data_IF_130623312551
#
_entry.id   IF_130623312551
#
_cell.length_a   1.000
_cell.length_b   1.000
_cell.length_c   1.000
_cell.angle_alpha   90.00
_cell.angle_beta   90.00
_cell.angle_gamma   90.00
#
_symmetry.space_group_name_H-M   'P 1'
#
loop_
_entity.id
_entity.type
_entity.pdbx_description
1 polymer ?
#
# COMPACT_ATOMS: atom_id res chain seq x y z
N UNK A 1 7.93 6.27 21.00
CA UNK A 1 6.20 6.77 21.14
C UNK A 1 5.79 6.44 19.61
N UNK A 2 5.81 7.35 19.43
CA UNK A 2 5.17 7.88 17.40
C UNK A 2 6.26 6.16 16.75
N UNK A 3 7.53 6.13 16.42
CA UNK A 3 7.57 4.58 15.87
C UNK A 3 6.48 3.63 16.33
N UNK A 4 6.57 3.19 17.78
CA UNK A 4 5.97 2.22 17.85
C UNK A 4 4.51 2.48 17.19
N UNK A 5 3.91 3.26 17.44
CA UNK A 5 2.41 3.52 16.90
C UNK A 5 2.42 3.76 15.62
N UNK A 6 3.44 4.00 14.71
CA UNK A 6 3.57 4.01 12.76
C UNK A 6 4.10 2.38 12.89
N UNK A 7 4.38 1.49 13.64
CA UNK A 7 4.44 0.18 13.41
C UNK A 7 3.28 -1.19 14.02
N UNK A 8 2.94 -0.49 14.88
CA UNK A 8 1.49 -0.98 15.48
C UNK A 8 0.71 -0.65 13.94
N UNK A 9 0.60 0.52 13.90
CA UNK A 9 -0.66 0.90 12.55
C UNK A 9 -0.92 -0.10 11.60
N UNK A 10 0.74 -0.35 10.90
CA UNK A 10 1.03 -0.83 9.92
C UNK A 10 0.42 -2.77 10.32
N UNK A 11 0.54 -2.85 11.44
CA UNK A 11 0.33 -4.45 11.66
C UNK A 11 -1.23 -4.57 12.29
N UNK A 12 -1.84 -3.05 12.43
CA UNK A 12 -3.41 -3.26 13.16
C UNK A 12 -4.23 -4.48 12.38
N UNK A 13 -5.04 -5.24 13.38
CA UNK A 13 -5.52 -6.29 12.71
C UNK A 13 -6.77 -6.14 12.02
N UNK A 14 -7.27 -4.21 12.09
CA UNK A 14 -8.44 -3.92 12.18
C UNK A 14 -7.61 -2.84 10.52
N UNK A 15 -7.71 -2.60 9.47
CA UNK A 15 -7.19 -1.43 8.30
C UNK A 15 -7.47 -0.27 8.54
N UNK A 16 -8.66 -0.24 9.02
CA UNK A 16 -9.47 1.03 9.60
C UNK A 16 -8.69 1.81 10.42
N UNK A 17 -8.94 0.99 11.67
CA UNK A 17 -8.15 1.56 12.47
C UNK A 17 -6.84 2.02 12.39
N UNK A 18 -5.70 0.88 11.50
CA UNK A 18 -4.34 1.36 11.21
C UNK A 18 -4.35 2.59 10.37
N UNK A 19 -5.14 2.83 9.24
CA UNK A 19 -5.30 3.95 8.50
C UNK A 19 -5.19 4.99 9.30
N UNK A 20 -6.34 5.41 10.36
CA UNK A 20 -6.25 6.15 10.77
C UNK A 20 -5.75 6.75 11.41
N UNK A 21 -5.00 5.83 12.45
CA UNK A 21 -3.84 6.35 12.94
C UNK A 21 -2.61 7.03 12.23
N UNK A 22 -2.60 6.07 11.15
CA UNK A 22 -1.62 6.71 9.98
C UNK A 22 -1.83 8.14 9.54
N UNK A 23 -2.97 8.32 9.15
CA UNK A 23 -3.43 9.84 9.31
C UNK A 23 -3.55 10.96 10.39
N UNK A 24 -3.44 10.32 11.14
CA UNK A 24 -3.55 10.99 12.59
C UNK A 24 -1.69 11.53 12.78
N UNK A 25 -0.77 10.47 12.52
CA UNK A 25 0.58 10.23 12.67
C UNK A 25 1.18 11.35 11.44
N UNK A 26 0.77 10.94 10.45
CA UNK A 26 0.88 12.07 9.43
C UNK A 26 0.81 13.50 9.58
N UNK A 27 -0.30 13.84 10.28
CA UNK A 27 -0.66 15.17 10.42
C UNK A 27 -0.23 15.58 11.78
N UNK A 28 0.09 15.03 12.30
CA UNK A 28 1.01 15.40 13.84
C UNK A 28 2.37 16.18 13.41
N UNK A 29 2.97 14.89 12.74
CA UNK A 29 4.48 14.95 11.68
C UNK A 29 4.40 16.45 11.37
N UNK A 30 3.34 16.60 10.38
CA UNK A 30 3.34 18.23 9.58
C UNK A 30 2.88 18.87 10.42
N UNK A 31 2.34 19.21 11.40
CA UNK A 31 1.82 20.03 12.05
C UNK A 31 3.46 20.64 12.83
N UNK A 32 4.22 19.56 13.24
CA UNK A 32 5.28 19.81 14.16
C UNK A 32 6.44 20.76 13.19
N UNK A 33 6.56 20.05 11.87
CA UNK A 33 7.62 20.39 11.23
C UNK A 33 6.83 22.10 10.64
N UNK A 34 5.87 22.23 10.38
CA UNK A 34 5.46 23.80 10.39
C UNK A 34 5.49 24.45 12.15
N UNK A 35 5.80 23.88 12.61
CA UNK A 35 5.31 24.85 14.13
C UNK A 35 6.86 24.86 14.31
N UNK A 36 8.01 24.38 14.03
CA UNK A 36 9.38 24.09 14.10
C UNK A 36 9.78 25.23 13.56
N UNK A 37 9.38 25.38 12.35
CA UNK A 37 9.63 26.36 11.03
C UNK A 37 9.28 27.88 11.02
N UNK A 38 7.75 27.92 11.71
CA UNK A 38 7.60 29.11 12.20
C UNK A 38 8.17 29.92 13.28
N UNK A 39 8.05 28.70 14.52
CA UNK A 39 8.50 29.39 15.94
C UNK A 39 10.25 29.60 15.29
N UNK A 40 10.84 29.00 14.61
CA UNK A 40 12.51 29.47 14.67
C UNK A 40 12.38 31.10 13.76
N UNK A 41 11.65 30.95 12.76
CA UNK A 41 11.45 31.92 12.32
C UNK A 41 10.95 33.57 12.97
N UNK A 42 9.99 32.99 13.84
CA UNK A 42 9.53 33.68 14.52
C UNK A 42 10.85 34.58 15.83
N UNK A 43 11.21 33.40 16.10
CA UNK A 43 12.59 33.86 17.17
C UNK A 43 13.30 34.55 17.00
N UNK A 44 13.83 34.34 15.30
CA UNK A 44 15.11 34.78 14.59
C UNK A 44 14.91 36.46 14.27
N UNK A 45 13.23 36.39 13.69
CA UNK A 45 13.19 37.85 13.17
C UNK A 45 12.65 38.79 14.63
N UNK A 46 12.05 38.59 15.42
CA UNK A 46 11.87 39.25 16.58
C UNK A 46 12.55 39.39 17.67
N UNK A 47 13.43 38.24 18.10
CA UNK A 47 14.48 38.44 19.03
C UNK A 47 14.14 38.92 20.39
N UNK A 48 13.07 38.59 20.60
CA UNK A 48 12.49 39.16 21.76
C UNK A 48 13.12 38.96 23.38
N UNK A 49 13.74 39.98 23.99
CA UNK A 49 14.35 39.64 25.09
C UNK A 49 13.70 38.61 26.12
N UNK A 50 14.64 37.67 27.15
CA UNK A 50 13.87 37.14 28.19
C UNK A 50 13.72 37.52 29.37
N UNK A 51 12.72 37.03 30.27
CA UNK A 51 12.66 37.74 31.71
C UNK A 51 13.82 37.92 32.38
N UNK A 52 14.79 37.24 32.36
CA UNK A 52 16.20 37.34 33.08
C UNK A 52 17.15 38.76 32.51
N UNK A 53 16.82 38.93 30.75
CA UNK A 53 17.56 40.37 30.28
C UNK A 53 16.62 41.30 30.55
N UNK A 54 15.07 41.46 30.80
CA UNK A 54 14.26 42.87 31.30
C UNK A 54 14.22 43.19 33.09
N UNK A 55 14.17 42.09 33.61
CA UNK A 55 13.62 41.70 35.07
C UNK A 55 15.10 42.13 36.14
N UNK A 56 16.40 41.33 35.38
CA UNK A 56 17.20 41.53 36.03
C UNK A 56 17.08 40.22 37.52
N UNK A 57 17.86 40.65 38.45
CA UNK A 57 17.58 40.04 39.97
C UNK A 57 16.30 39.77 40.27
N UNK A 58 15.56 40.72 39.89
CA UNK A 58 13.97 40.30 39.95
C UNK A 58 13.69 38.96 39.10
N UNK A 59 14.49 38.56 38.48
CA UNK A 59 13.80 37.36 37.75
C UNK A 59 14.46 35.93 38.61
N UNK A 60 13.62 35.15 39.09
CA UNK A 60 14.32 34.04 39.66
C UNK A 60 14.32 32.63 38.27
N UNK A 61 15.46 32.81 37.79
CA UNK A 61 15.51 31.21 36.64
C UNK A 61 15.92 30.42 37.09
N UNK A 62 15.30 28.86 36.95
CA UNK A 62 15.52 27.69 37.12
C UNK A 62 16.58 27.39 36.14
N UNK A 63 17.72 27.30 36.48
CA UNK A 63 18.98 26.87 35.21
C UNK A 63 19.72 28.13 34.82
N UNK A 64 19.95 28.01 33.80
CA UNK A 64 21.18 28.83 33.00
C UNK A 64 20.04 29.81 32.16
N UNK A 65 20.81 30.82 32.43
CA UNK A 65 20.35 32.30 31.89
C UNK A 65 20.65 32.58 30.71
N UNK A 66 19.32 32.55 29.82
CA UNK A 66 19.33 32.54 28.14
C UNK A 66 18.42 33.95 28.14
N UNK A 67 19.23 34.60 27.76
CA UNK A 67 18.54 36.31 27.22
C UNK A 67 17.56 36.25 25.86
N UNK A 68 18.00 35.98 25.05
CA UNK A 68 17.55 35.90 23.75
C UNK A 68 16.11 34.95 23.27
N UNK A 69 15.41 35.68 22.14
CA UNK A 69 14.76 34.26 21.95
C UNK A 69 13.78 33.82 22.62
N UNK A 70 12.70 34.53 23.23
CA UNK A 70 11.82 34.33 24.13
C UNK A 70 10.88 34.10 23.26
N UNK A 71 10.10 34.51 22.40
CA UNK A 71 8.92 34.65 21.47
C UNK A 71 9.20 33.72 20.77
N UNK A 72 8.33 32.52 20.09
CA UNK A 72 7.32 32.02 20.94
C UNK A 72 8.07 31.03 22.15
N UNK A 73 6.80 30.43 22.64
CA UNK A 73 7.78 29.41 24.19
C UNK A 73 7.66 27.99 23.11
N UNK A 74 8.45 27.54 22.99
CA UNK A 74 8.45 26.22 22.22
C UNK A 74 7.90 24.82 23.17
N UNK A 75 8.20 25.00 24.43
CA UNK A 75 7.42 23.87 25.14
C UNK A 75 5.89 23.98 24.66
N UNK A 76 5.38 25.24 25.47
CA UNK A 76 3.67 25.97 25.33
C UNK A 76 3.26 25.23 23.65
N UNK A 77 4.18 25.32 22.31
CA UNK A 77 3.98 25.06 21.09
C UNK A 77 3.41 23.65 21.00
N UNK A 78 4.66 22.86 21.36
CA UNK A 78 4.51 21.43 21.44
C UNK A 78 3.20 21.24 22.34
N UNK A 79 2.88 21.36 23.75
CA UNK A 79 2.04 20.98 24.24
C UNK A 79 0.65 21.64 23.65
N UNK A 80 0.62 22.70 23.21
CA UNK A 80 -0.91 22.65 22.49
C UNK A 80 -0.91 22.12 20.84
N UNK A 81 -0.20 21.51 20.37
CA UNK A 81 0.51 20.41 19.54
C UNK A 81 -0.83 18.94 20.15
N UNK A 82 -0.18 18.96 20.85
CA UNK A 82 0.03 17.54 21.85
C UNK A 82 -1.97 17.50 22.14
N UNK A 83 -2.00 18.66 22.45
CA UNK A 83 -3.47 18.57 22.49
C UNK A 83 -4.33 18.72 21.51
N UNK A 84 -3.98 19.27 20.44
CA UNK A 84 -4.70 19.33 19.45
C UNK A 84 -4.95 17.82 18.15
N UNK A 85 -4.01 17.41 18.57
CA UNK A 85 -3.87 15.94 17.85
C UNK A 85 -4.88 15.18 18.56
N UNK A 86 -5.16 15.12 19.71
CA UNK A 86 -5.62 14.41 21.13
C UNK A 86 -6.87 14.79 20.95
N UNK A 87 -7.02 16.09 21.12
CA UNK A 87 -8.46 16.15 21.09
C UNK A 87 -9.52 15.93 20.41
N UNK A 88 -9.47 15.21 19.53
CA UNK A 88 -10.57 14.55 18.11
C UNK A 88 -10.62 13.09 19.11
N UNK A 89 -10.03 13.03 20.08
CA UNK A 89 -10.10 11.17 20.25
C UNK A 89 -10.46 11.30 21.55
N UNK A 90 -10.08 12.26 22.56
CA UNK A 90 -10.69 12.14 24.03
C UNK A 90 -12.25 12.62 24.27
N UNK A 91 -13.13 12.37 25.29
CA UNK A 91 -14.09 12.35 25.77
C UNK A 91 -13.72 13.33 26.66
N UNK A 92 -15.00 13.91 27.30
CA UNK A 92 -15.16 15.40 28.20
C UNK A 92 -13.95 15.62 28.99
N UNK A 93 -13.51 14.11 30.19
CA UNK A 93 -13.09 14.15 31.02
C UNK A 93 -11.61 14.42 30.60
N UNK A 94 -11.27 13.19 29.91
CA UNK A 94 -10.25 13.51 28.33
C UNK A 94 -9.51 14.83 28.02
N UNK A 95 -10.47 15.95 27.89
CA UNK A 95 -10.22 17.03 27.27
C UNK A 95 -9.79 17.99 28.75
N UNK A 96 -10.36 17.49 29.56
CA UNK A 96 -10.05 18.55 31.05
C UNK A 96 -8.93 18.34 31.47
N UNK A 97 -8.67 16.67 30.99
CA UNK A 97 -6.97 16.21 31.65
C UNK A 97 -5.83 17.60 30.31
N UNK A 98 -6.09 17.52 29.46
CA UNK A 98 -5.68 17.68 28.18
C UNK A 98 -5.42 19.27 28.29
N UNK A 99 -6.11 20.31 29.14
CA UNK A 99 -6.37 21.67 29.02
C UNK A 99 -5.64 21.65 30.34
N UNK A 100 -5.80 20.89 31.48
CA UNK A 100 -4.81 21.13 32.56
C UNK A 100 -3.38 20.69 32.39
N UNK A 101 -2.81 20.03 31.33
CA UNK A 101 -1.57 19.40 31.26
C UNK A 101 -1.23 20.72 30.43
N UNK A 102 -1.60 21.08 28.97
CA UNK A 102 -0.91 22.67 28.66
C UNK A 102 -1.29 23.63 29.51
N UNK A 103 -2.22 24.01 30.57
CA UNK A 103 -1.64 24.99 31.65
C UNK A 103 -0.45 24.92 32.15
N UNK A 104 -0.43 23.32 32.72
CA UNK A 104 0.83 23.54 34.20
C UNK A 104 2.04 23.25 33.00
N UNK A 105 2.14 23.27 31.40
CA UNK A 105 3.21 23.51 31.13
C UNK A 105 3.38 24.49 30.43
N UNK A 106 2.38 25.15 30.63
CA UNK A 106 2.71 26.83 30.28
C UNK A 106 2.79 27.75 31.44
N UNK A 107 2.22 27.27 32.29
CA UNK A 107 3.09 28.00 34.05
C UNK A 107 4.07 27.59 34.24
N UNK A 108 4.82 25.98 34.21
CA UNK A 108 6.09 25.95 34.36
C UNK A 108 7.29 26.63 33.70
N UNK A 109 6.80 27.36 32.60
CA UNK A 109 7.68 28.19 31.61
C UNK A 109 7.41 29.76 32.47
N UNK A 110 6.62 30.19 33.09
CA UNK A 110 6.51 31.14 33.52
C UNK A 110 7.30 31.43 35.25
N UNK A 111 6.77 30.01 36.42
CA UNK A 111 7.05 29.94 37.66
C UNK A 111 8.88 29.30 37.58
N UNK A 112 9.49 29.41 36.24
CA UNK A 112 10.74 28.62 35.84
C UNK A 112 11.49 30.21 35.60
N UNK A 113 10.82 31.17 35.58
CA UNK A 113 10.77 32.47 34.88
C UNK A 113 12.12 32.46 33.88
N UNK A 114 11.47 31.60 32.60
CA UNK A 114 12.26 31.58 31.40
C UNK A 114 11.53 32.14 30.61
N UNK A 115 10.40 32.35 30.49
CA UNK A 115 9.24 33.17 29.85
C UNK A 115 7.99 34.14 30.18
N UNK A 116 7.66 35.40 29.30
CA UNK A 116 6.61 35.94 29.88
C UNK A 116 5.74 35.06 29.57
N UNK A 117 4.21 35.45 30.15
CA UNK A 117 2.87 34.82 29.58
C UNK A 117 2.55 35.11 28.82
N UNK A 118 2.47 36.23 27.92
CA UNK A 118 2.72 36.72 26.90
C UNK A 118 3.62 35.12 25.47
N UNK A 119 4.79 35.28 25.88
CA UNK A 119 5.44 34.40 25.20
C UNK A 119 4.35 32.62 25.23
N UNK A 120 3.80 32.34 26.53
CA UNK A 120 3.25 30.72 26.47
C UNK A 120 2.04 31.26 25.46
N UNK A 121 1.20 31.96 25.60
CA UNK A 121 0.26 32.55 24.94
C UNK A 121 0.39 32.06 23.49
N UNK A 122 1.80 32.87 22.78
CA UNK A 122 1.70 33.11 21.52
C UNK A 122 1.90 31.43 20.93
N UNK A 123 3.18 30.58 21.91
CA UNK A 123 3.20 29.28 22.11
C UNK A 123 1.85 28.71 21.50
N UNK A 124 0.90 28.61 22.22
CA UNK A 124 -0.99 28.06 22.40
C UNK A 124 -0.86 28.48 20.76
N UNK A 125 -1.31 29.89 20.79
CA UNK A 125 -1.80 30.12 19.81
C UNK A 125 -0.86 29.40 18.31
N UNK A 126 0.15 29.51 18.16
CA UNK A 126 1.23 28.82 17.07
C UNK A 126 0.54 27.18 16.87
N UNK A 127 0.60 26.67 18.02
CA UNK A 127 0.86 24.90 17.90
C UNK A 127 -0.75 24.78 17.63
N UNK A 128 -1.57 25.56 17.95
CA UNK A 128 -3.18 25.25 17.46
C UNK A 128 -3.70 25.62 16.08
N UNK A 129 -2.78 26.86 15.65
CA UNK A 129 -2.60 27.22 14.23
C UNK A 129 -1.90 25.91 13.22
N UNK A 130 -0.60 25.93 13.40
CA UNK A 130 -0.06 24.35 12.92
C UNK A 130 -0.91 23.54 12.89
N UNK A 131 -1.75 22.88 14.00
CA UNK A 131 -2.62 21.46 13.82
C UNK A 131 -3.25 21.67 12.79
N UNK A 132 -4.65 23.16 13.17
CA UNK A 132 -5.55 23.18 12.51
C UNK A 132 -5.25 23.59 10.81
N UNK A 133 -4.48 24.17 10.60
CA UNK A 133 -3.70 24.11 9.32
C UNK A 133 -3.18 22.76 8.38
N UNK A 134 -2.24 21.94 9.26
CA UNK A 134 -2.15 20.64 9.34
C UNK A 134 -3.35 19.83 8.71
N UNK A 135 -4.51 19.90 9.85
CA UNK A 135 -5.84 19.23 9.39
C UNK A 135 -6.17 19.46 7.90
N UNK A 136 -5.92 21.14 8.34
CA UNK A 136 -7.01 21.04 6.53
C UNK A 136 -6.23 21.39 4.84
N UNK A 137 -4.67 20.94 5.39
CA UNK A 137 -4.06 20.94 3.90
C UNK A 137 -3.88 19.29 3.95
N UNK A 138 -3.96 18.32 4.71
CA UNK A 138 -3.57 16.82 4.41
C UNK A 138 -4.94 16.25 3.75
N UNK A 139 -6.13 16.70 3.81
CA UNK A 139 -6.99 16.23 2.82
C UNK A 139 -7.01 16.72 1.36
N UNK A 140 -6.23 17.72 1.00
CA UNK A 140 -6.14 18.78 -0.16
C UNK A 140 -4.67 18.02 -0.79
N UNK A 141 -3.98 17.53 -0.11
CA UNK A 141 -2.83 17.02 -0.05
C UNK A 141 -3.26 15.20 -0.93
N UNK A 142 -4.73 14.95 -0.79
CA UNK A 142 -4.43 13.69 -0.46
C UNK A 142 -4.65 13.28 -2.03
N UNK A 143 -5.43 14.10 -3.39
CA UNK A 143 -5.40 13.40 -4.76
C UNK A 143 -4.41 13.55 -5.18
N UNK A 144 -2.98 14.02 -4.77
CA UNK A 144 -1.86 14.67 -5.02
C UNK A 144 -1.12 13.20 -4.72
N UNK A 145 -1.25 12.99 -3.78
CA UNK A 145 -0.33 11.70 -3.20
C UNK A 145 -0.89 10.21 -3.60
N UNK A 146 -2.31 10.38 -3.76
CA UNK A 146 -2.87 9.38 -4.53
C UNK A 146 -2.42 8.90 -6.33
N UNK A 147 -2.27 10.27 -6.97
CA UNK A 147 -1.85 10.10 -8.26
C UNK A 147 -0.38 9.84 -8.27
N UNK A 148 0.72 10.36 -7.59
CA UNK A 148 1.92 9.83 -7.38
C UNK A 148 2.19 8.35 -6.97
N UNK A 149 1.23 7.77 -7.03
CA UNK A 149 1.47 6.40 -6.49
C UNK A 149 0.67 5.31 -7.59
N UNK A 150 0.06 6.38 -8.54
CA UNK A 150 -0.48 5.18 -10.00
C UNK A 150 0.64 4.65 -10.56
N UNK A 151 0.42 3.69 -10.74
CA UNK A 151 0.95 2.23 -12.04
C UNK A 151 0.10 3.07 -13.33
N UNK A 152 0.65 3.49 -13.87
CA UNK A 152 -0.14 3.60 -15.35
C UNK A 152 -0.80 2.24 -15.92
N UNK A 153 -1.84 2.09 -16.24
CA UNK A 153 -2.63 1.18 -16.65
C UNK A 153 -1.82 0.43 -17.69
N UNK A 154 -1.41 1.38 -19.08
CA UNK A 154 0.18 0.64 -20.04
C UNK A 154 0.74 -0.77 -19.18
N UNK A 155 1.40 -0.28 -17.89
CA UNK A 155 1.99 -1.33 -17.19
C UNK A 155 1.72 -2.87 -17.73
N UNK A 156 0.20 -2.62 -16.91
CA UNK A 156 -0.61 -4.05 -17.17
C UNK A 156 -0.69 -4.34 -18.00
N UNK A 157 -1.32 -3.75 -19.49
CA UNK A 157 -1.49 -4.05 -20.66
C UNK A 157 0.44 -4.78 -21.23
N UNK A 158 1.17 -3.97 -20.65
CA UNK A 158 2.73 -4.55 -21.24
C UNK A 158 2.95 -5.88 -20.46
N UNK A 159 2.71 -6.10 -19.27
CA UNK A 159 2.44 -7.60 -18.47
C UNK A 159 1.54 -8.82 -19.24
N UNK A 160 0.71 -8.17 -19.55
CA UNK A 160 -0.34 -9.11 -20.51
C UNK A 160 -0.12 -9.24 -22.27
N UNK A 161 0.83 -8.53 -22.49
CA UNK A 161 1.31 -8.85 -23.98
C UNK A 161 2.77 -9.39 -23.82
N UNK A 162 3.51 -9.58 -22.32
CA UNK A 162 4.29 -10.35 -22.48
C UNK A 162 4.32 -11.54 -22.37
N UNK A 163 3.05 -12.15 -21.54
CA UNK A 163 2.24 -13.30 -21.16
C UNK A 163 2.13 -14.11 -22.69
N UNK A 164 1.60 -13.10 -23.32
CA UNK A 164 1.16 -13.51 -24.27
C UNK A 164 1.79 -13.88 -25.64
N UNK A 165 3.12 -12.95 -25.51
CA UNK A 165 4.08 -12.88 -26.41
C UNK A 165 5.10 -14.15 -26.11
N UNK A 166 5.37 -14.36 -24.57
CA UNK A 166 6.12 -15.69 -24.66
C UNK A 166 5.36 -17.09 -24.64
N UNK A 167 4.00 -16.87 -24.57
CA UNK A 167 3.10 -18.33 -24.90
C UNK A 167 3.44 -18.46 -26.44
N UNK A 168 3.05 -17.83 -27.15
CA UNK A 168 3.27 -18.02 -28.85
C UNK A 168 4.29 -18.05 -29.08
N UNK A 169 5.47 -17.95 -28.32
CA UNK A 169 6.82 -18.13 -29.26
C UNK A 169 6.90 -19.41 -28.77
N UNK A 170 6.92 -19.95 -27.25
CA UNK A 170 7.50 -21.41 -26.96
C UNK A 170 6.38 -22.39 -27.63
N UNK A 171 5.11 -21.99 -28.24
CA UNK A 171 4.15 -22.71 -28.87
C UNK A 171 4.71 -22.96 -30.09
N UNK A 172 5.56 -21.40 -30.96
CA UNK A 172 5.91 -21.60 -32.12
C UNK A 172 7.10 -22.53 -32.10
N UNK A 173 7.93 -22.47 -31.10
CA UNK A 173 9.14 -23.39 -30.94
C UNK A 173 8.44 -24.64 -30.89
N UNK A 174 7.72 -25.36 -29.93
CA UNK A 174 7.18 -26.73 -30.13
C UNK A 174 7.15 -27.17 -31.09
N UNK A 175 5.70 -26.33 -32.12
CA UNK A 175 5.56 -26.86 -33.30
C UNK A 175 6.67 -27.20 -34.69
N UNK A 176 7.74 -26.35 -34.64
CA UNK A 176 8.67 -26.00 -35.37
C UNK A 176 9.90 -27.35 -35.17
N UNK A 177 9.82 -27.76 -34.23
CA UNK A 177 10.99 -28.60 -33.29
C UNK A 177 10.14 -30.26 -33.24
N UNK A 178 8.86 -30.39 -32.74
CA UNK A 178 8.66 -31.82 -32.16
C UNK A 178 7.45 -32.20 -33.42
N UNK A 179 7.21 -33.12 -33.81
CA UNK A 179 6.29 -33.52 -34.74
C UNK A 179 5.40 -34.04 -33.72
N UNK A 180 3.79 -33.90 -34.19
CA UNK A 180 2.83 -34.18 -33.86
C UNK A 180 2.77 -35.60 -32.95
N UNK A 181 2.40 -35.18 -31.93
CA UNK A 181 2.62 -36.55 -30.54
C UNK A 181 3.61 -37.22 -30.12
N UNK A 182 4.88 -36.17 -30.64
CA UNK A 182 6.19 -36.65 -30.53
C UNK A 182 6.25 -35.99 -28.44
N UNK A 183 7.12 -36.71 -28.21
CA UNK A 183 7.12 -36.71 -26.27
C UNK A 183 8.62 -36.46 -26.44
N UNK A 184 9.54 -35.55 -25.79
CA UNK A 184 11.01 -36.33 -25.23
C UNK A 184 10.93 -36.02 -23.43
N UNK A 185 11.50 -37.10 -23.18
CA UNK A 185 11.98 -36.84 -21.71
C UNK A 185 12.95 -35.61 -20.93
N UNK A 186 12.48 -34.98 -20.31
CA UNK A 186 13.39 -33.84 -19.81
C UNK A 186 14.23 -34.31 -18.18
N UNK A 187 12.62 -34.79 -17.33
CA UNK A 187 13.29 -35.27 -16.32
C UNK A 187 12.67 -36.66 -16.28
N UNK A 188 12.53 -37.05 -14.98
CA UNK A 188 12.00 -38.82 -14.42
C UNK A 188 10.49 -38.55 -14.41
N UNK A 189 10.16 -36.97 -14.07
CA UNK A 189 8.59 -36.94 -13.73
C UNK A 189 8.18 -35.58 -14.63
N UNK A 190 8.94 -35.40 -16.28
CA UNK A 190 8.53 -34.07 -16.72
C UNK A 190 9.25 -34.74 -18.28
N UNK A 191 8.11 -34.08 -19.48
CA UNK A 191 8.11 -34.20 -20.73
C UNK A 191 8.20 -33.09 -21.25
N UNK A 192 8.62 -32.92 -22.42
CA UNK A 192 8.28 -31.89 -23.10
C UNK A 192 7.37 -32.98 -24.19
N UNK A 193 6.42 -32.47 -24.76
CA UNK A 193 5.23 -33.18 -25.47
C UNK A 193 4.90 -32.10 -26.63
N UNK A 194 4.20 -32.39 -27.63
CA UNK A 194 3.52 -31.78 -28.40
C UNK A 194 1.96 -32.08 -28.69
N UNK A 195 0.71 -31.95 -28.17
CA UNK A 195 -0.25 -32.10 -28.13
C UNK A 195 -1.10 -31.13 -28.37
N UNK A 196 -2.54 -31.63 -28.95
CA UNK A 196 -2.98 -30.95 -29.61
C UNK A 196 -4.42 -30.89 -28.88
N UNK A 197 -5.12 -30.31 -28.19
CA UNK A 197 -6.23 -29.91 -27.22
C UNK A 197 -7.65 -29.30 -28.04
N UNK A 198 -8.33 -29.89 -28.23
CA UNK A 198 -9.47 -29.18 -29.11
C UNK A 198 -10.45 -28.88 -27.73
N UNK A 199 -10.31 -28.32 -25.89
CA UNK A 199 -11.13 -28.00 -25.38
C UNK A 199 -11.41 -29.17 -24.81
N UNK A 200 -11.34 -30.28 -24.55
CA UNK A 200 -11.96 -31.35 -23.71
C UNK A 200 -10.93 -31.53 -22.33
N UNK A 201 -10.81 -30.89 -21.56
CA UNK A 201 -9.91 -31.07 -20.52
C UNK A 201 -10.85 -32.28 -19.83
N UNK A 202 -12.30 -32.64 -20.10
CA UNK A 202 -12.44 -34.11 -19.86
C UNK A 202 -13.18 -34.58 -20.94
N UNK A 203 -12.16 -35.62 -21.42
CA UNK A 203 -12.79 -36.38 -22.77
C UNK A 203 -14.50 -36.81 -23.18
N UNK A 204 -15.39 -36.30 -22.36
CA UNK A 204 -16.66 -36.63 -22.54
C UNK A 204 -17.46 -35.44 -23.05
N UNK A 205 -16.47 -34.43 -23.52
CA UNK A 205 -17.09 -33.29 -24.80
C UNK A 205 -16.37 -33.81 -26.05
N UNK A 206 -15.37 -34.61 -26.24
CA UNK A 206 -14.25 -34.51 -27.51
C UNK A 206 -15.03 -34.87 -28.71
N UNK A 207 -15.92 -35.54 -28.85
CA UNK A 207 -16.61 -36.10 -29.84
C UNK A 207 -17.84 -35.39 -30.47
N UNK A 208 -18.01 -34.55 -29.54
CA UNK A 208 -19.70 -33.55 -30.04
C UNK A 208 -18.89 -32.22 -30.95
N UNK A 209 -18.35 -32.85 -31.92
CA UNK A 209 -18.79 -32.28 -33.17
C UNK A 209 -18.22 -30.29 -33.52
N UNK A 210 -16.79 -29.97 -32.55
CA UNK A 210 -16.04 -28.86 -32.79
C UNK A 210 -16.80 -27.78 -31.96
N UNK A 211 -17.90 -27.73 -31.61
CA UNK A 211 -18.22 -26.15 -30.97
C UNK A 211 -17.61 -25.73 -29.91
N UNK A 212 -16.72 -26.61 -29.50
CA UNK A 212 -16.26 -26.61 -27.99
C UNK A 212 -15.07 -25.06 -28.59
N UNK A 213 -14.30 -25.21 -29.28
CA UNK A 213 -13.14 -24.04 -30.20
C UNK A 213 -14.25 -22.53 -30.07
N UNK A 214 -15.09 -22.60 -30.71
CA UNK A 214 -16.17 -21.60 -30.93
C UNK A 214 -16.58 -21.23 -29.35
N UNK A 215 -17.22 -21.95 -28.56
CA UNK A 215 -17.56 -21.64 -27.59
C UNK A 215 -15.89 -21.04 -26.26
N UNK A 216 -14.79 -21.02 -26.24
CA UNK A 216 -13.92 -21.23 -25.75
C UNK A 216 -13.54 -19.76 -26.26
N UNK A 217 -12.91 -19.29 -28.00
CA UNK A 217 -13.00 -18.29 -28.54
C UNK A 217 -14.02 -17.16 -27.96
N UNK A 218 -15.33 -17.23 -28.22
CA UNK A 218 -16.03 -16.60 -27.67
C UNK A 218 -16.04 -15.79 -25.83
N UNK A 219 -15.91 -17.28 -25.10
CA UNK A 219 -15.75 -16.93 -23.71
C UNK A 219 -14.57 -16.44 -23.51
N UNK A 220 -13.43 -16.86 -24.30
CA UNK A 220 -11.78 -16.02 -23.75
C UNK A 220 -11.67 -14.27 -23.92
N UNK A 221 -12.96 -14.72 -25.59
CA UNK A 221 -12.72 -12.75 -25.61
C UNK A 221 -13.50 -12.26 -24.61
N UNK A 222 -14.57 -12.48 -24.60
CA UNK A 222 -15.51 -12.00 -23.41
C UNK A 222 -14.72 -11.52 -22.04
N UNK A 223 -14.03 -12.46 -21.17
CA UNK A 223 -13.20 -12.20 -20.23
C UNK A 223 -12.26 -11.80 -20.80
N UNK A 224 -11.44 -11.51 -21.40
CA UNK A 224 -10.64 -10.60 -22.04
C UNK A 224 -11.02 -9.11 -22.03
N UNK A 225 -12.11 -8.86 -22.66
CA UNK A 225 -12.40 -7.49 -22.78
C UNK A 225 -12.86 -7.36 -21.60
N UNK A 226 -13.68 -8.27 -20.72
CA UNK A 226 -13.98 -7.73 -19.52
C UNK A 226 -12.63 -7.20 -18.60
N UNK A 227 -11.77 -8.18 -18.60
CA UNK A 227 -10.71 -8.13 -17.78
C UNK A 227 -9.82 -6.88 -18.25
N UNK A 228 -9.79 -6.19 -19.65
CA UNK A 228 -9.16 -5.34 -20.28
C UNK A 228 -9.96 -3.94 -19.95
N UNK A 229 -11.19 -4.07 -19.39
CA UNK A 229 -11.67 -2.70 -19.36
C UNK A 229 -11.93 -2.84 -17.54
N UNK A 230 -11.50 -4.13 -16.62
CA UNK A 230 -11.46 -3.75 -15.19
C UNK A 230 -9.49 -2.96 -15.09
N UNK A 231 -8.49 -3.61 -15.93
CA UNK A 231 -7.06 -2.88 -15.89
C UNK A 231 -7.38 -1.51 -16.24
N UNK A 232 -7.96 -0.86 -17.28
CA UNK A 232 -8.42 0.76 -17.39
C UNK A 232 -8.82 1.12 -15.89
N UNK A 233 -9.53 0.32 -15.06
CA UNK A 233 -9.75 1.06 -14.00
C UNK A 233 -8.84 0.99 -12.53
N UNK A 234 -8.87 1.98 -11.67
CA UNK A 234 -7.69 1.47 -10.83
C UNK A 234 -7.68 0.41 -9.74
N UNK A 235 -6.47 -0.04 -9.91
CA UNK A 235 -6.47 -1.51 -9.00
C UNK A 235 -5.32 -1.46 -7.91
N UNK A 236 -5.05 -2.15 -6.84
CA UNK A 236 -4.26 -2.63 -6.28
C UNK A 236 -3.23 -3.74 -7.10
N UNK A 237 -1.73 -3.41 -6.88
CA UNK A 237 -0.87 -4.00 -7.75
C UNK A 237 -0.92 -5.40 -7.84
N UNK A 238 -1.82 -6.41 -6.85
CA UNK A 238 -1.62 -7.82 -6.60
C UNK A 238 -2.71 -8.08 -8.04
N UNK A 239 -3.95 -6.94 -7.31
CA UNK A 239 -5.18 -7.54 -8.68
C UNK A 239 -4.96 -6.98 -10.38
N UNK A 240 -4.45 -6.26 -10.23
CA UNK A 240 -3.95 -5.71 -11.51
C UNK A 240 -2.85 -6.72 -12.27
N UNK A 241 -2.07 -7.59 -11.10
CA UNK A 241 -1.03 -8.36 -12.08
C UNK A 241 -1.90 -9.77 -12.13
N UNK A 242 -2.66 -9.97 -11.57
CA UNK A 242 -3.65 -11.42 -11.50
C UNK A 242 -4.45 -11.12 -12.95
N UNK A 243 -5.22 -9.93 -13.04
CA UNK A 243 -5.88 -9.64 -14.67
C UNK A 243 -5.01 -9.64 -15.72
N UNK A 244 -3.54 -8.81 -15.59
CA UNK A 244 -2.89 -8.98 -16.49
C UNK A 244 -2.51 -10.51 -17.13
N UNK A 245 -2.13 -11.52 -16.17
CA UNK A 245 -1.49 -12.59 -16.25
C UNK A 245 -3.16 -13.65 -16.75
N UNK A 246 -4.43 -13.31 -16.40
CA UNK A 246 -5.23 -13.92 -17.49
C UNK A 246 -5.55 -13.58 -18.46
N UNK A 247 -5.56 -12.49 -18.53
CA UNK A 247 -5.64 -12.02 -20.21
C UNK A 247 -4.96 -12.01 -21.20
N UNK A 248 -3.47 -12.12 -20.41
CA UNK A 248 -2.30 -13.05 -21.72
C UNK A 248 -2.69 -14.06 -21.91
N UNK A 249 -3.15 -14.83 -20.92
CA UNK A 249 -2.53 -16.70 -21.21
C UNK A 249 -4.22 -16.49 -21.58
N UNK A 250 -5.40 -16.08 -21.46
CA UNK A 250 -6.67 -16.39 -22.35
C UNK A 250 -6.26 -15.75 -23.91
N UNK A 251 -5.80 -14.65 -23.94
CA UNK A 251 -5.47 -14.87 -25.42
C UNK A 251 -4.54 -15.25 -26.01
N UNK A 252 -3.42 -16.06 -25.77
CA UNK A 252 -2.59 -16.88 -26.09
C UNK A 252 -3.32 -18.04 -26.43
N UNK A 253 -4.40 -18.48 -25.64
CA UNK A 253 -5.16 -20.05 -26.00
C UNK A 253 -5.84 -19.42 -27.28
N UNK A 254 -7.35 -18.03 -26.54
CA UNK A 254 -7.83 -18.09 -27.91
C UNK A 254 -7.04 -17.94 -29.75
N UNK A 255 -5.88 -17.32 -29.29
CA UNK A 255 -5.18 -16.93 -30.72
C UNK A 255 -4.63 -18.23 -31.21
N UNK A 256 -4.36 -19.66 -30.54
CA UNK A 256 -4.00 -20.65 -30.79
C UNK A 256 -5.84 -21.26 -31.62
N UNK A 257 -6.66 -21.53 -30.98
CA UNK A 257 -8.43 -21.47 -31.02
C UNK A 257 -8.68 -20.41 -33.05
N UNK A 258 -8.12 -19.59 -32.98
CA UNK A 258 -8.33 -19.16 -34.06
C UNK A 258 -7.82 -19.65 -35.71
N UNK A 259 -6.02 -19.44 -35.15
CA UNK A 259 -5.22 -19.81 -36.00
C UNK A 259 -5.45 -21.56 -36.45
N UNK A 260 -4.79 -22.23 -35.32
CA UNK A 260 -5.17 -23.72 -35.32
C UNK A 260 -6.19 -24.46 -35.32
N UNK A 261 -7.14 -23.64 -34.60
CA UNK A 261 -8.27 -24.54 -34.33
C UNK A 261 -8.45 -25.25 -32.98
N UNK A 262 -6.88 -25.71 -32.19
CA UNK A 262 -6.78 -26.61 -31.01
C UNK A 262 -5.61 -25.51 -30.18
N UNK A 263 -5.55 -25.72 -29.11
CA UNK A 263 -4.10 -24.93 -28.09
C UNK A 263 -3.55 -26.19 -28.15
N UNK A 264 -2.35 -26.05 -28.74
CA UNK A 264 -0.60 -26.41 -28.46
C UNK A 264 -0.47 -26.75 -26.65
N UNK A 265 -0.39 -28.00 -26.48
CA UNK A 265 0.13 -28.12 -25.16
C UNK A 265 1.02 -29.19 -25.08
N UNK A 266 2.08 -28.39 -24.06
CA UNK A 266 3.80 -29.05 -24.48
C UNK A 266 4.44 -29.53 -23.09
N UNK A 267 3.63 -29.15 -21.70
CA UNK A 267 4.04 -29.12 -20.75
C UNK A 267 3.75 -30.41 -19.95
N UNK A 268 4.06 -31.59 -19.91
CA UNK A 268 3.94 -32.51 -19.22
C UNK A 268 4.12 -33.26 -18.09
N UNK A 269 3.88 -33.26 -17.06
CA UNK A 269 3.95 -34.07 -15.63
C UNK A 269 3.18 -34.85 -15.36
N UNK A 270 4.39 -35.44 -14.79
CA UNK A 270 4.07 -36.90 -14.58
C UNK A 270 4.76 -38.00 -13.29
N UNK A 271 4.05 -38.89 -12.45
CA UNK A 271 4.51 -39.56 -11.34
C UNK A 271 4.15 -40.80 -11.73
N UNK A 272 5.10 -41.65 -12.08
CA UNK A 272 4.82 -43.47 -12.87
C UNK A 272 4.13 -43.41 -13.65
N UNK A 273 2.88 -43.92 -13.81
CA UNK A 273 2.05 -44.20 -14.76
C UNK A 273 1.07 -42.99 -15.03
N UNK A 274 0.83 -42.16 -13.83
CA UNK A 274 0.12 -40.88 -14.00
C UNK A 274 0.37 -39.85 -14.58
N UNK A 275 -0.46 -39.38 -15.54
CA UNK A 275 0.36 -38.09 -16.26
C UNK A 275 -0.74 -37.15 -16.13
N UNK A 276 -0.54 -35.88 -15.29
CA UNK A 276 -1.51 -34.78 -15.28
C UNK A 276 -2.03 -33.95 -16.58
N UNK A 277 -2.92 -33.56 -17.09
CA UNK A 277 -3.07 -33.31 -18.27
C UNK A 277 -2.03 -32.17 -18.89
N UNK A 278 -1.30 -32.72 -19.96
CA UNK A 278 -0.73 -31.46 -20.61
C UNK A 278 -1.04 -29.88 -20.84
N UNK A 279 -0.19 -28.99 -20.18
CA UNK A 279 -0.66 -28.17 -20.00
C UNK A 279 0.44 -26.73 -20.80
N UNK A 280 0.02 -25.73 -21.44
CA UNK A 280 1.14 -24.45 -21.92
C UNK A 280 1.12 -23.31 -21.14
N UNK A 281 1.91 -22.30 -21.48
CA UNK A 281 2.45 -21.07 -20.70
C UNK A 281 1.43 -20.42 -20.77
N UNK A 282 0.29 -20.52 -21.67
CA UNK A 282 -0.72 -19.29 -21.60
C UNK A 282 -1.96 -20.24 -20.03
N UNK A 283 -1.97 -21.36 -19.35
CA UNK A 283 -2.17 -21.79 -18.73
C UNK A 283 -1.17 -21.66 -17.00
N UNK A 284 -0.01 -21.47 -17.72
CA UNK A 284 0.44 -21.15 -16.13
C UNK A 284 0.40 -19.85 -15.65
N UNK A 285 -0.13 -18.55 -17.03
CA UNK A 285 -0.58 -17.24 -16.80
C UNK A 285 -1.47 -17.24 -15.85
N UNK A 286 -2.77 -18.35 -16.57
CA UNK A 286 -4.04 -18.03 -15.88
C UNK A 286 -3.88 -18.52 -14.55
N UNK A 287 -3.06 -19.78 -14.52
CA UNK A 287 -2.75 -19.77 -12.89
C UNK A 287 -2.69 -19.19 -11.65
N UNK A 288 -1.12 -19.03 -12.15
CA UNK A 288 -0.38 -17.94 -11.22
C UNK A 288 -1.61 -16.58 -10.93
N UNK A 289 -1.84 -15.87 -12.44
CA UNK A 289 -3.04 -14.80 -12.18
C UNK A 289 -3.99 -14.88 -11.39
N UNK A 290 -4.69 -16.22 -11.02
CA UNK A 290 -5.84 -17.00 -10.36
C UNK A 290 -5.25 -16.68 -8.80
N UNK A 291 -3.98 -17.54 -8.59
CA UNK A 291 -3.39 -17.05 -7.07
C UNK A 291 -3.11 -15.74 -6.52
N UNK A 292 -2.40 -14.85 -7.58
CA UNK A 292 -2.64 -13.45 -7.30
C UNK A 292 -3.75 -12.94 -7.09
N UNK A 293 -5.32 -13.22 -7.78
CA UNK A 293 -6.52 -12.61 -6.97
C UNK A 293 -7.05 -13.53 -5.86
N UNK A 294 -6.51 -14.72 -6.22
CA UNK A 294 -6.89 -15.31 -4.57
C UNK A 294 -6.26 -15.13 -3.39
N UNK A 295 -5.15 -14.54 -3.41
CA UNK A 295 -4.24 -13.97 -2.32
C UNK A 295 -4.73 -12.46 -1.87
N UNK A 296 -5.49 -11.79 -2.76
CA UNK A 296 -6.14 -10.13 -2.58
C UNK A 296 -7.45 -10.98 -1.84
N UNK A 297 -7.94 -12.04 -2.13
CA UNK A 297 -9.32 -12.41 -1.19
C UNK A 297 -9.07 -12.78 0.18
N UNK A 298 -7.93 -13.92 0.47
CA UNK A 298 -7.52 -14.09 1.37
C UNK A 298 -7.22 -13.35 2.41
N UNK A 299 -8.09 -13.14 3.66
CA UNK A 299 -7.43 -12.50 4.83
C UNK A 299 -6.30 -12.53 5.16
N UNK A 300 -5.08 -11.71 5.39
CA UNK A 300 -3.99 -12.64 6.18
C UNK A 300 -4.93 -12.69 7.28
N UNK A 301 -4.82 -14.03 7.63
CA UNK A 301 -4.37 -14.46 9.41
C UNK A 301 -3.45 -14.46 9.53
N UNK A 302 -3.91 -13.09 10.59
CA UNK A 302 -2.18 -13.42 11.38
C UNK A 302 -2.67 -14.75 12.22
N UNK A 303 -0.88 -14.97 11.90
CA UNK A 303 -0.73 -16.51 12.71
C UNK A 303 0.03 -15.92 13.78
N UNK A 304 -1.29 -16.36 14.72
CA UNK A 304 -0.62 -16.26 16.19
C UNK A 304 0.64 -16.83 16.51
N UNK A 305 1.53 -16.84 17.85
CA UNK A 305 0.67 -17.24 18.82
C UNK A 305 2.32 -16.79 19.80
N UNK A 306 1.66 -16.72 20.86
CA UNK A 306 2.26 -16.57 22.16
C UNK A 306 3.10 -17.65 23.10
N UNK A 307 4.56 -16.69 23.22
CA UNK A 307 5.43 -17.29 24.20
C UNK A 307 5.54 -16.06 25.24
N UNK A 308 4.87 -15.54 26.18
CA UNK A 308 5.18 -14.90 27.12
C UNK A 308 3.75 -14.78 28.19
N UNK A 309 3.88 -15.71 28.73
CA UNK A 309 3.23 -15.92 29.91
C UNK A 309 3.53 -17.35 30.42
N UNK A 310 4.48 -16.67 31.13
CA UNK A 310 5.25 -17.19 32.61
C UNK A 310 6.59 -16.97 32.54
N UNK A 311 6.81 -15.36 33.81
CA UNK A 311 7.45 -14.80 34.25
C UNK A 311 7.10 -14.18 35.67
#
# INVERSE_FOLDING_TARGET
MLLGLWWWSKSATNPARGTAVRHRLIGFSAAFLLALLVATALKLWFDFPRPPAVLGDLARVIGDKELHYSLPSGHATYAAMVVGALWPLMGRRGRLSLMLYATLVGWSRIAAGMHFPADVLAGWTLGWSCTALAGWLLPLAAPVWQSARRTSAWVWFTVAASAVMTDQLTKFAIIRTFAYGEQVEITPFFNLVHVLNPGAAFSFLANAGGWQRYFFITLGLAVSAWLGRMLCQQRPRLEAMGYSLILGGALGNVADRVLRGQVVDFLDFHWRLAHWPAFNLADVAITIGALCLFLTVVPKSSKGTEAEVSG
#
